data_IF_186364528113
#
_entry.id   IF_186364528113
#
_cell.length_a   1.000
_cell.length_b   1.000
_cell.length_c   1.000
_cell.angle_alpha   90.00
_cell.angle_beta   90.00
_cell.angle_gamma   90.00
#
_symmetry.space_group_name_H-M   'P 1'
#
loop_
_entity.id
_entity.type
_entity.pdbx_description
1 polymer ?
#
# COMPACT_ATOMS: atom_id res chain seq x y z
N UNK A 1 -16.25 -2.72 -22.60
CA UNK A 1 -15.05 -3.07 -22.14
C UNK A 1 -14.36 -2.70 -20.99
N UNK A 2 -14.25 -2.92 -20.15
CA UNK A 2 -13.32 -2.75 -18.73
C UNK A 2 -11.71 -1.74 -18.70
N UNK A 3 -12.44 -0.45 -18.84
CA UNK A 3 -10.84 0.20 -18.97
C UNK A 3 -9.92 -0.40 -17.49
N UNK A 4 -8.64 -1.15 -17.89
CA UNK A 4 -7.78 -1.25 -16.85
C UNK A 4 -6.82 -0.31 -16.83
N UNK A 5 -6.61 0.39 -15.39
CA UNK A 5 -5.24 1.50 -15.36
C UNK A 5 -4.31 0.83 -14.12
N UNK A 6 -3.09 1.03 -15.16
CA UNK A 6 -1.93 0.79 -14.54
C UNK A 6 -1.58 2.17 -13.90
N UNK A 7 -1.61 1.67 -12.59
CA UNK A 7 -1.69 3.06 -11.78
C UNK A 7 0.15 2.57 -10.60
N UNK A 8 0.87 3.47 -10.96
CA UNK A 8 2.12 3.55 -10.10
C UNK A 8 2.31 3.15 -8.80
N UNK A 9 2.95 2.32 -8.42
CA UNK A 9 3.53 2.36 -6.84
C UNK A 9 3.09 3.51 -6.19
N UNK A 10 4.29 4.37 -6.48
CA UNK A 10 4.65 5.68 -6.06
C UNK A 10 3.51 7.12 -5.72
N UNK A 11 2.52 6.82 -6.96
CA UNK A 11 1.39 7.56 -6.93
C UNK A 11 0.93 7.32 -5.47
N UNK A 12 0.36 5.54 -5.40
CA UNK A 12 -0.41 5.15 -4.24
C UNK A 12 0.24 5.42 -2.81
N UNK A 13 1.32 5.18 -2.83
CA UNK A 13 2.32 5.59 -1.49
C UNK A 13 2.00 6.85 -1.27
N UNK A 14 2.39 7.71 -2.27
CA UNK A 14 2.65 9.43 -1.84
C UNK A 14 1.08 9.83 -1.56
N UNK A 15 0.30 9.19 -2.01
CA UNK A 15 -1.06 9.48 -1.61
C UNK A 15 -1.64 8.70 0.01
N UNK A 16 -1.45 8.08 -0.02
CA UNK A 16 -1.31 7.33 1.34
C UNK A 16 -1.03 8.09 2.31
N UNK A 17 0.98 8.88 2.39
CA UNK A 17 1.56 9.07 3.36
C UNK A 17 1.04 11.07 3.39
N UNK A 18 0.50 10.94 2.48
CA UNK A 18 -0.07 12.33 2.39
C UNK A 18 -1.54 13.27 2.69
N UNK A 19 -1.71 11.81 2.61
CA UNK A 19 -3.74 11.86 2.75
C UNK A 19 -3.69 11.98 1.46
N UNK A 20 -3.91 12.44 0.14
CA UNK A 20 -4.00 12.72 -0.76
C UNK A 20 -4.87 11.82 -1.47
N UNK A 21 -5.65 11.31 -1.07
CA UNK A 21 -6.10 9.73 -1.73
C UNK A 21 -7.45 10.45 -2.81
N UNK A 22 -8.20 11.34 -2.37
CA UNK A 22 -9.35 12.11 -2.92
C UNK A 22 -9.02 12.47 -4.16
N UNK A 23 -7.18 13.84 -3.90
CA UNK A 23 -6.75 14.19 -5.43
C UNK A 23 -6.74 13.47 -6.30
N UNK A 24 -5.47 12.02 -6.00
CA UNK A 24 -5.30 11.10 -6.34
C UNK A 24 -6.41 10.32 -7.03
N UNK A 25 -7.63 9.72 -6.58
CA UNK A 25 -8.42 9.15 -7.07
C UNK A 25 -9.47 9.78 -8.13
N UNK A 26 -9.64 11.73 -7.86
CA UNK A 26 -9.91 12.29 -9.17
C UNK A 26 -9.10 12.63 -10.03
N UNK A 27 -7.87 12.31 -9.77
CA UNK A 27 -6.79 12.05 -10.99
C UNK A 27 -6.86 11.37 -12.24
N UNK A 28 -7.57 9.75 -11.35
CA UNK A 28 -7.16 8.86 -12.10
C UNK A 28 -8.89 8.98 -12.95
N UNK A 29 -9.83 9.26 -12.14
CA UNK A 29 -11.35 9.48 -12.70
C UNK A 29 -10.79 10.26 -14.05
N UNK A 30 -10.44 11.42 -13.67
CA UNK A 30 -9.78 12.33 -15.20
C UNK A 30 -9.13 11.75 -16.35
N UNK A 31 -8.32 10.55 -15.81
CA UNK A 31 -7.56 10.20 -16.81
C UNK A 31 -8.38 8.94 -17.48
N UNK A 32 -9.37 8.27 -16.72
CA UNK A 32 -10.36 7.33 -17.24
C UNK A 32 -11.11 8.09 -18.26
N UNK A 33 -12.08 9.62 -18.03
CA UNK A 33 -12.72 10.21 -18.84
C UNK A 33 -12.36 10.90 -20.07
N UNK A 34 -11.25 10.83 -20.25
CA UNK A 34 -10.03 11.70 -21.21
C UNK A 34 -9.22 11.21 -22.01
N UNK A 35 -8.89 11.66 -23.21
CA UNK A 35 -7.58 11.17 -23.70
C UNK A 35 -6.60 11.98 -23.51
N UNK A 36 -6.27 12.75 -22.20
CA UNK A 36 -5.49 13.37 -21.89
C UNK A 36 -6.41 15.32 -21.82
N UNK A 37 -7.17 15.55 -22.67
CA UNK A 37 -7.31 16.74 -22.05
C UNK A 37 -9.13 16.71 -22.39
N UNK A 38 -9.55 17.57 -21.33
CA UNK A 38 -10.70 17.82 -21.31
C UNK A 38 -11.21 18.91 -21.39
N UNK A 39 -12.43 19.56 -22.34
CA UNK A 39 -12.74 20.97 -22.88
C UNK A 39 -13.77 21.36 -21.63
N UNK A 40 -13.97 22.58 -20.95
CA UNK A 40 -15.06 23.10 -20.49
C UNK A 40 -15.31 23.75 -21.14
N UNK A 41 -16.82 24.80 -20.46
CA UNK A 41 -17.33 25.95 -21.21
C UNK A 41 -16.99 27.07 -20.74
N UNK A 42 -17.59 27.38 -19.82
CA UNK A 42 -17.77 28.41 -18.97
C UNK A 42 -16.61 28.74 -17.97
N UNK A 43 -16.05 27.63 -17.01
CA UNK A 43 -15.03 27.24 -15.74
C UNK A 43 -14.85 26.18 -16.05
N UNK A 44 -13.54 26.57 -14.88
CA UNK A 44 -13.17 24.56 -14.73
C UNK A 44 -13.50 23.97 -13.90
N UNK A 45 -14.32 24.23 -13.39
CA UNK A 45 -15.26 23.83 -12.28
C UNK A 45 -16.62 22.80 -12.83
N UNK A 46 -17.32 23.13 -14.08
CA UNK A 46 -18.09 22.86 -14.61
C UNK A 46 -18.77 21.51 -14.73
N UNK A 47 -18.66 20.57 -14.59
CA UNK A 47 -17.96 19.50 -14.44
C UNK A 47 -18.14 18.92 -12.60
N UNK A 48 -17.94 19.91 -11.71
CA UNK A 48 -18.11 19.22 -10.69
C UNK A 48 -19.02 18.68 -9.42
N UNK A 49 -20.22 18.65 -10.39
CA UNK A 49 -21.58 17.73 -10.19
C UNK A 49 -20.88 16.22 -10.35
N UNK A 50 -21.07 16.35 -11.55
CA UNK A 50 -21.33 15.03 -12.16
C UNK A 50 -19.80 13.68 -11.27
N UNK A 51 -18.71 14.95 -11.52
CA UNK A 51 -17.26 14.37 -10.81
C UNK A 51 -17.60 13.51 -9.31
N UNK A 52 -18.57 14.54 -8.72
CA UNK A 52 -18.82 14.40 -6.91
C UNK A 52 -19.49 13.18 -7.33
N UNK A 53 -20.65 12.98 -7.87
CA UNK A 53 -21.47 12.05 -8.20
C UNK A 53 -20.78 10.56 -8.39
N UNK A 54 -19.97 10.55 -9.89
CA UNK A 54 -19.21 9.32 -10.19
C UNK A 54 -18.41 8.82 -9.19
N UNK A 55 -17.43 9.66 -8.15
CA UNK A 55 -16.28 9.09 -6.85
C UNK A 55 -17.38 9.15 -6.09
N UNK A 56 -18.49 9.42 -5.74
CA UNK A 56 -19.18 9.41 -4.38
C UNK A 56 -18.59 10.06 -3.61
N UNK A 57 -17.96 11.57 -3.94
CA UNK A 57 -17.39 12.80 -2.90
C UNK A 57 -18.37 14.34 -3.16
N UNK A 58 -18.53 14.59 -1.89
CA UNK A 58 -18.72 16.03 -2.01
C UNK A 58 -18.19 17.09 -3.30
N UNK A 59 -18.93 17.65 -3.95
CA UNK A 59 -19.05 18.99 -5.38
C UNK A 59 -17.68 19.99 -4.49
N UNK A 60 -18.08 20.20 -2.97
CA UNK A 60 -16.89 21.27 -2.57
C UNK A 60 -15.34 20.15 -2.34
N UNK A 61 -15.25 18.64 -1.92
CA UNK A 61 -14.47 18.11 -1.97
C UNK A 61 -13.54 18.57 -3.70
N UNK A 62 -14.65 17.70 -4.67
CA UNK A 62 -14.01 18.04 -5.87
C UNK A 62 -13.37 19.11 -6.28
N UNK A 63 -14.05 20.72 -5.84
CA UNK A 63 -13.23 21.72 -6.14
C UNK A 63 -11.91 21.76 -5.54
N UNK A 64 -11.74 21.61 -3.76
CA UNK A 64 -10.71 21.42 -3.67
C UNK A 64 -9.71 20.52 -4.25
N UNK A 65 -9.94 19.49 -4.44
CA UNK A 65 -8.91 18.66 -5.17
C UNK A 65 -8.63 19.21 -6.70
N UNK A 66 -9.55 19.67 -7.01
CA UNK A 66 -8.84 20.13 -8.58
C UNK A 66 -8.37 21.33 -8.59
N UNK A 67 -8.35 22.36 -7.50
CA UNK A 67 -7.87 23.23 -7.24
C UNK A 67 -6.13 22.64 -6.86
N UNK A 68 -6.00 21.58 -5.83
CA UNK A 68 -4.76 21.09 -5.53
C UNK A 68 -3.94 20.52 -6.32
N UNK A 69 -4.70 19.95 -7.06
CA UNK A 69 -4.43 19.20 -8.53
C UNK A 69 -3.92 20.35 -10.02
N UNK A 70 -4.25 21.04 -9.94
CA UNK A 70 -3.55 22.39 -10.63
C UNK A 70 -2.45 23.21 -10.20
N UNK A 71 -2.43 23.27 -8.58
CA UNK A 71 -1.57 23.77 -7.84
C UNK A 71 -0.40 22.95 -8.25
N UNK A 72 -0.37 21.88 -7.41
CA UNK A 72 0.40 20.77 -7.94
C UNK A 72 0.89 20.37 -9.40
N UNK A 73 0.53 20.97 -10.31
CA UNK A 73 0.37 20.43 -11.72
C UNK A 73 0.78 19.21 -12.35
N UNK A 74 -0.34 18.70 -11.72
CA UNK A 74 -1.11 17.64 -12.12
C UNK A 74 -2.06 17.54 -12.62
N UNK A 75 -2.54 18.72 -13.03
CA UNK A 75 -3.52 19.25 -14.37
C UNK A 75 -3.02 20.32 -14.67
N UNK A 76 -3.05 20.86 -16.17
CA UNK A 76 -2.92 22.29 -16.40
C UNK A 76 -4.35 22.78 -17.33
N UNK A 77 -3.90 24.06 -16.82
CA UNK A 77 -5.44 24.98 -17.66
C UNK A 77 -4.59 25.43 -18.70
N UNK A 78 -5.69 25.27 -20.32
CA UNK A 78 -5.17 26.17 -21.29
C UNK A 78 -6.65 27.21 -21.34
N UNK A 79 -6.82 28.56 -20.82
CA UNK A 79 -8.22 29.12 -21.08
C UNK A 79 -7.97 29.55 -22.06
N UNK A 80 -7.44 29.30 -23.26
CA UNK A 80 -7.39 29.97 -24.51
C UNK A 80 -8.60 29.10 -25.36
N UNK A 81 -7.80 27.38 -24.90
CA UNK A 81 -8.88 26.61 -25.66
C UNK A 81 -9.66 26.07 -24.63
N UNK A 82 -10.09 27.04 -23.89
CA UNK A 82 -11.20 26.00 -22.36
C UNK A 82 -10.56 24.83 -22.58
N UNK A 83 -9.37 24.29 -21.77
CA UNK A 83 -9.77 22.98 -21.48
C UNK A 83 -8.41 22.60 -20.44
N UNK A 84 -8.92 21.67 -19.36
CA UNK A 84 -7.82 21.13 -18.43
C UNK A 84 -6.73 20.17 -19.46
N UNK A 85 -5.58 19.98 -19.13
CA UNK A 85 -4.71 18.83 -19.75
C UNK A 85 -4.17 18.03 -18.26
N UNK A 86 -4.54 16.66 -18.25
CA UNK A 86 -4.27 15.63 -17.52
C UNK A 86 -3.15 14.99 -17.86
N UNK A 87 -1.75 15.54 -16.71
CA UNK A 87 -0.71 15.27 -17.00
C UNK A 87 -0.50 13.20 -16.81
N UNK A 88 0.58 13.09 -18.08
CA UNK A 88 1.40 11.44 -18.10
C UNK A 88 1.78 11.61 -16.66
N UNK A 89 1.77 10.05 -16.42
CA UNK A 89 2.47 9.53 -15.56
C UNK A 89 3.73 9.68 -15.77
N UNK A 90 4.77 9.36 -16.93
CA UNK A 90 5.90 9.77 -17.09
C UNK A 90 6.39 10.56 -17.24
N UNK A 91 5.20 12.32 -16.94
CA UNK A 91 5.73 13.65 -16.44
C UNK A 91 5.75 13.58 -15.31
N UNK A 92 4.44 13.08 -14.46
CA UNK A 92 4.41 12.82 -12.94
C UNK A 92 5.51 12.14 -12.18
N UNK A 93 5.98 11.27 -12.62
CA UNK A 93 7.03 10.20 -12.22
C UNK A 93 8.60 10.85 -12.28
N UNK A 94 8.88 11.67 -13.53
CA UNK A 94 10.19 12.97 -13.40
C UNK A 94 9.59 13.93 -12.24
N UNK A 95 8.94 14.52 -12.21
CA UNK A 95 8.68 15.83 -11.95
C UNK A 95 8.38 15.12 -10.21
N UNK A 96 7.91 13.95 -9.89
CA UNK A 96 7.63 13.40 -8.06
C UNK A 96 9.27 12.95 -7.78
N UNK A 97 10.15 12.59 -9.06
CA UNK A 97 11.35 12.01 -8.36
C UNK A 97 11.27 10.28 -7.96
N UNK A 98 9.73 9.97 -8.48
CA UNK A 98 9.78 8.41 -8.55
C UNK A 98 10.45 7.45 -8.74
N UNK A 99 11.06 6.68 -8.18
CA UNK A 99 12.10 5.83 -8.40
C UNK A 99 11.60 4.22 -9.26
N UNK A 100 10.15 3.99 -9.38
CA UNK A 100 9.96 2.81 -8.72
C UNK A 100 8.50 2.52 -10.12
N UNK A 101 9.53 1.77 -11.13
CA UNK A 101 8.95 1.33 -12.15
C UNK A 101 7.65 0.33 -12.24
N UNK A 102 7.29 -0.05 -10.32
CA UNK A 102 6.22 -0.66 -10.62
C UNK A 102 4.65 -0.43 -10.43
N UNK A 103 3.74 -0.67 -11.03
CA UNK A 103 2.47 -0.41 -11.08
C UNK A 103 1.56 -1.58 -10.54
N UNK A 104 0.11 -0.90 -10.11
CA UNK A 104 -1.32 -2.06 -9.66
C UNK A 104 -1.74 -2.02 -10.49
N UNK A 105 -2.74 -2.52 -11.14
CA UNK A 105 -3.66 -2.72 -12.04
C UNK A 105 -5.07 -2.57 -11.27
N UNK A 106 -5.92 -1.02 -11.57
CA UNK A 106 -7.09 -0.49 -11.24
C UNK A 106 -8.12 -1.03 -12.25
N UNK A 107 -8.92 -1.97 -11.67
CA UNK A 107 -10.05 -2.15 -12.87
C UNK A 107 -11.74 -2.36 -12.40
N UNK A 108 -11.48 -1.58 -11.05
CA UNK A 108 -12.92 -1.55 -10.01
C UNK A 108 -13.50 0.09 -10.86
N UNK A 109 -14.67 -0.01 -11.31
CA UNK A 109 -15.31 1.03 -11.46
C UNK A 109 -15.81 1.56 -9.89
N UNK A 110 -16.16 0.61 -9.21
CA UNK A 110 -16.24 1.01 -7.48
C UNK A 110 -15.31 2.08 -6.92
N UNK A 111 -14.68 3.39 -7.38
CA UNK A 111 -14.56 4.33 -6.81
C UNK A 111 -14.06 4.54 -5.23
N UNK A 112 -15.35 3.70 -4.24
CA UNK A 112 -15.07 3.61 -2.73
C UNK A 112 -13.95 2.66 -2.37
N UNK A 113 -13.77 1.55 -3.57
CA UNK A 113 -12.69 0.61 -3.18
C UNK A 113 -10.97 1.58 -3.51
N UNK A 114 -11.09 2.63 -3.92
CA UNK A 114 -10.30 2.90 -4.03
C UNK A 114 -8.76 3.21 -3.17
N UNK A 115 -8.96 3.59 -1.98
CA UNK A 115 -8.52 3.83 -0.89
C UNK A 115 -7.89 2.56 -0.44
N UNK A 116 -8.83 1.75 -0.16
CA UNK A 116 -8.47 -0.35 0.02
C UNK A 116 -7.60 -0.40 -1.17
N UNK A 117 -7.80 -0.43 -2.51
CA UNK A 117 -6.85 -0.67 -3.71
C UNK A 117 -5.53 0.17 -3.40
N UNK A 118 -5.25 1.43 -3.04
CA UNK A 118 -3.92 2.21 -2.70
C UNK A 118 -3.55 1.45 -1.61
N UNK A 119 -4.35 0.75 -0.38
CA UNK A 119 -3.52 0.30 0.54
C UNK A 119 -3.03 -0.88 0.33
N UNK A 120 -3.76 -1.61 -0.43
CA UNK A 120 -3.78 -3.20 -0.82
C UNK A 120 -1.82 -3.53 -1.96
N UNK A 121 -2.21 -2.27 -2.72
CA UNK A 121 -0.97 -2.27 -3.56
C UNK A 121 0.18 -2.26 -3.26
N UNK A 122 0.21 -0.77 -1.91
CA UNK A 122 1.66 -0.56 -1.60
C UNK A 122 2.19 -1.57 -0.86
N UNK A 123 0.88 -1.73 -0.09
CA UNK A 123 1.03 -3.23 1.08
C UNK A 123 1.70 -4.54 0.12
N UNK A 124 1.51 -5.01 -1.09
CA UNK A 124 1.39 -5.84 -2.03
C UNK A 124 3.11 -6.10 -2.41
N UNK A 125 3.41 -4.21 -3.02
CA UNK A 125 4.21 -4.22 -3.30
C UNK A 125 6.16 -4.68 -2.41
N UNK A 126 5.40 -3.88 -0.80
CA UNK A 126 6.75 -4.01 -0.28
C UNK A 126 6.98 -5.30 0.49
N UNK A 127 6.14 -6.26 0.39
CA UNK A 127 5.74 -7.35 0.62
C UNK A 127 6.85 -8.21 -0.36
N UNK A 128 6.38 -8.22 -1.75
CA UNK A 128 7.78 -8.66 -2.93
C UNK A 128 9.02 -8.12 -2.41
N UNK A 129 8.58 -6.82 -2.09
CA UNK A 129 10.33 -6.02 -1.97
C UNK A 129 11.16 -6.92 -1.35
N UNK A 130 10.42 -6.96 0.20
CA UNK A 130 11.36 -7.45 1.05
C UNK A 130 11.41 -8.85 1.20
N UNK A 131 10.40 -9.79 1.01
CA UNK A 131 11.03 -11.10 0.12
C UNK A 131 11.91 -11.34 -0.70
N UNK A 132 12.18 -10.39 -1.62
CA UNK A 132 13.11 -10.10 -2.71
C UNK A 132 14.62 -10.24 -1.81
N UNK A 133 14.54 -9.02 -1.46
CA UNK A 133 15.88 -9.08 -0.41
C UNK A 133 16.20 -9.97 0.73
N UNK A 134 15.14 -10.28 1.52
CA UNK A 134 15.48 -11.31 2.34
C UNK A 134 16.17 -12.65 1.90
N UNK A 135 15.58 -13.10 0.41
CA UNK A 135 16.26 -14.67 -0.37
C UNK A 135 17.41 -13.77 -1.35
N UNK A 136 17.59 -12.93 -1.58
CA UNK A 136 18.98 -12.44 -2.22
C UNK A 136 19.84 -12.69 -1.14
N UNK A 137 19.89 -12.01 0.04
CA UNK A 137 20.91 -11.80 1.21
C UNK A 137 21.49 -13.57 1.60
N UNK A 138 20.68 -14.62 1.28
CA UNK A 138 20.70 -15.39 1.93
C UNK A 138 21.80 -15.83 0.77
N UNK A 139 21.60 -16.19 -0.20
CA UNK A 139 22.94 -16.68 -1.69
C UNK A 139 23.84 -16.11 -1.51
N UNK A 140 24.25 -15.09 -1.03
CA UNK A 140 25.51 -13.98 -1.21
C UNK A 140 26.38 -14.55 0.37
N UNK A 141 25.64 -14.72 1.16
CA UNK A 141 26.11 -15.15 2.84
C UNK A 141 26.63 -16.61 2.91
N UNK A 142 26.11 -17.96 1.74
CA UNK A 142 26.07 -18.90 1.68
C UNK A 142 27.26 -19.72 1.06
N UNK A 143 28.23 -20.53 1.77
CA UNK A 143 29.39 -21.57 -0.04
C UNK A 143 28.93 -22.15 -0.56
N UNK A 144 27.63 -22.84 0.20
CA UNK A 144 26.81 -23.71 -1.12
C UNK A 144 25.53 -22.87 -1.50
N UNK A 145 25.13 -22.37 -2.66
CA UNK A 145 24.06 -22.33 -3.09
C UNK A 145 22.74 -23.62 -3.50
N UNK A 146 22.18 -23.54 -2.26
CA UNK A 146 21.30 -24.40 -2.43
C UNK A 146 19.75 -23.88 -3.34
N UNK A 147 19.81 -24.98 -4.42
CA UNK A 147 18.85 -24.28 -5.87
C UNK A 147 18.04 -24.77 -5.53
N UNK A 148 17.50 -25.27 -4.34
CA UNK A 148 16.06 -26.05 -4.30
C UNK A 148 15.22 -25.49 -3.30
N UNK A 149 15.25 -23.85 -2.92
CA UNK A 149 14.41 -23.18 -2.02
C UNK A 149 12.77 -23.10 -2.46
N UNK A 150 12.00 -23.94 -1.96
CA UNK A 150 10.73 -24.07 -2.37
C UNK A 150 10.60 -22.59 -2.24
N UNK A 151 9.92 -21.73 -2.97
CA UNK A 151 9.17 -20.32 -2.78
C UNK A 151 8.11 -20.34 -2.23
N UNK A 152 7.44 -20.39 -1.08
CA UNK A 152 6.49 -19.85 -0.04
C UNK A 152 5.46 -18.81 -1.10
N UNK A 153 5.21 -19.21 -1.94
CA UNK A 153 4.26 -18.49 -3.04
C UNK A 153 3.24 -17.19 -2.11
N UNK A 154 2.22 -18.23 -1.25
CA UNK A 154 1.68 -17.57 -0.55
C UNK A 154 1.78 -16.66 0.45
N UNK A 155 1.78 -16.74 1.69
CA UNK A 155 2.07 -16.02 3.08
C UNK A 155 3.41 -15.98 3.19
N UNK A 156 3.68 -14.65 3.24
CA UNK A 156 5.35 -13.93 3.96
C UNK A 156 5.37 -12.99 4.78
N UNK A 157 6.19 -13.39 5.94
CA UNK A 157 6.26 -12.24 6.54
C UNK A 157 6.55 -11.11 6.92
N UNK A 158 5.83 -9.88 7.49
CA UNK A 158 6.34 -8.37 7.61
C UNK A 158 6.22 -7.94 8.38
N UNK A 159 6.89 -7.50 9.35
CA UNK A 159 6.68 -6.60 10.55
C UNK A 159 6.00 -5.40 9.84
N UNK A 160 5.22 -5.18 10.91
CA UNK A 160 3.99 -3.83 10.92
C UNK A 160 5.36 -2.69 10.79
N UNK A 161 6.38 -2.23 11.62
CA UNK A 161 7.25 -1.21 11.89
C UNK A 161 8.17 -1.46 9.73
N UNK A 162 8.39 -2.45 9.33
CA UNK A 162 8.68 -2.58 7.94
C UNK A 162 7.84 -1.66 7.41
N UNK A 163 6.68 -2.08 7.37
CA UNK A 163 5.16 -1.37 6.09
C UNK A 163 5.29 0.19 6.66
N UNK A 164 5.44 0.40 7.86
CA UNK A 164 5.57 1.42 8.35
C UNK A 164 6.28 2.49 7.63
N UNK A 165 7.42 2.34 8.02
CA UNK A 165 8.95 2.71 7.42
C UNK A 165 9.06 2.82 6.09
N UNK A 166 8.55 1.69 5.12
CA UNK A 166 8.72 1.97 3.73
C UNK A 166 7.47 3.29 3.45
N UNK A 167 6.13 3.14 3.77
CA UNK A 167 5.48 4.11 3.17
C UNK A 167 5.55 5.34 4.23
N UNK A 168 6.21 5.39 5.09
CA UNK A 168 6.47 6.67 6.10
C UNK A 168 5.31 7.24 6.85
N UNK A 169 5.09 6.24 7.48
CA UNK A 169 3.92 6.52 8.46
C UNK A 169 3.62 6.19 9.43
N UNK A 170 2.98 6.43 10.48
CA UNK A 170 3.27 6.07 12.20
C UNK A 170 2.92 4.25 12.13
N UNK A 171 3.21 3.63 13.12
CA UNK A 171 2.98 1.91 12.79
C UNK A 171 1.83 1.93 13.40
N UNK A 172 0.64 3.07 13.80
CA UNK A 172 -0.98 2.88 14.31
C UNK A 172 -1.53 3.08 12.43
N UNK A 173 -1.37 3.87 11.80
CA UNK A 173 -1.47 4.30 10.61
C UNK A 173 -1.19 2.94 9.78
N UNK A 174 -0.28 2.38 9.30
CA UNK A 174 0.30 1.00 9.06
C UNK A 174 -0.64 0.40 9.26
N UNK A 175 -1.24 -0.04 10.65
CA UNK A 175 -1.96 -0.99 10.81
C UNK A 175 -3.55 -0.48 10.53
N UNK A 176 -3.88 0.46 10.15
CA UNK A 176 -5.20 1.05 9.99
C UNK A 176 -5.23 0.39 8.44
N UNK A 177 -4.39 0.42 7.38
CA UNK A 177 -4.10 0.53 6.10
C UNK A 177 -3.92 -0.93 5.95
N UNK A 178 -3.15 -1.78 6.56
CA UNK A 178 -3.46 -3.39 6.63
C UNK A 178 -4.78 -3.56 6.54
N UNK A 179 -5.39 -2.73 8.12
CA UNK A 179 -7.38 -3.64 8.10
C UNK A 179 -8.26 -3.26 6.90
N UNK A 180 -8.23 -1.87 6.90
CA UNK A 180 -8.73 -1.78 5.32
C UNK A 180 -8.48 -2.37 4.30
N UNK A 181 -7.19 -2.83 4.06
CA UNK A 181 -6.80 -3.45 2.89
C UNK A 181 -7.17 -5.29 3.30
N UNK A 182 -7.35 -5.44 4.17
CA UNK A 182 -8.17 -7.05 4.72
C UNK A 182 -9.44 -6.94 4.54
N UNK A 183 -10.37 -6.04 5.00
CA UNK A 183 -11.92 -5.72 4.87
C UNK A 183 -11.92 -5.86 3.18
N UNK A 184 -11.31 -4.98 2.71
CA UNK A 184 -11.45 -5.13 0.88
C UNK A 184 -11.89 -6.49 0.28
N UNK A 185 -10.66 -7.59 1.04
CA UNK A 185 -10.89 -8.97 0.34
C UNK A 185 -8.94 -9.47 -0.22
N UNK A 186 -8.98 -7.44 -0.64
CA UNK A 186 -7.36 -7.65 -1.86
C UNK A 186 -6.18 -8.13 -0.80
N UNK A 187 -5.99 -8.42 0.09
CA UNK A 187 -5.02 -9.32 1.11
C UNK A 187 -5.80 -9.88 2.43
N UNK A 188 -4.58 -10.99 2.62
CA UNK A 188 -5.00 -12.13 3.39
C UNK A 188 -3.73 -12.09 4.46
N UNK A 189 -4.34 -12.36 5.77
CA UNK A 189 -3.30 -12.07 6.99
C UNK A 189 -3.20 -13.37 7.64
N UNK A 190 -2.51 -14.29 7.99
CA UNK A 190 -2.11 -15.25 9.53
C UNK A 190 -1.67 -13.96 10.08
N UNK A 191 -2.16 -14.71 11.66
CA UNK A 191 -1.61 -14.11 12.52
C UNK A 191 -0.70 -15.14 13.04
N UNK A 192 0.81 -15.15 13.39
CA UNK A 192 1.70 -15.69 13.76
C UNK A 192 2.06 -15.67 15.09
N UNK A 193 1.22 -16.42 16.20
CA UNK A 193 1.16 -16.40 17.75
C UNK A 193 1.50 -17.64 17.96
N UNK A 194 2.95 -17.45 18.70
CA UNK A 194 3.48 -18.89 19.69
C UNK A 194 3.04 -19.11 20.53
N UNK A 195 3.02 -20.08 21.40
CA UNK A 195 2.80 -20.64 22.68
C UNK A 195 4.17 -20.92 23.30
N UNK A 196 4.75 -19.91 24.10
CA UNK A 196 5.58 -20.45 24.51
C UNK A 196 5.92 -22.01 25.31
N UNK A 197 7.21 -23.01 24.80
CA UNK A 197 7.42 -24.08 25.97
C UNK A 197 8.76 -24.07 25.98
N UNK A 198 8.86 -24.92 27.59
CA UNK A 198 9.85 -25.19 27.87
C UNK A 198 10.66 -26.00 26.94
N UNK A 199 12.19 -26.30 27.45
CA UNK A 199 12.65 -27.58 27.23
C UNK A 199 12.18 -29.00 26.81
N UNK A 200 11.70 -28.83 27.62
CA UNK A 200 10.72 -30.20 27.87
C UNK A 200 9.11 -30.42 26.89
N UNK A 201 9.44 -29.49 26.27
CA UNK A 201 8.16 -29.12 25.16
C UNK A 201 6.94 -28.83 26.29
N UNK A 202 6.70 -28.52 27.27
CA UNK A 202 5.34 -28.00 27.77
C UNK A 202 5.14 -26.12 28.03
N UNK A 203 3.94 -25.94 27.59
CA UNK A 203 3.90 -24.33 27.94
C UNK A 203 3.98 -23.58 29.36
N UNK A 204 4.48 -22.57 29.05
CA UNK A 204 5.48 -22.08 30.54
C UNK A 204 3.82 -21.02 30.29
N UNK A 205 3.26 -20.99 31.82
CA UNK A 205 2.47 -20.72 32.67
C UNK A 205 2.64 -19.02 32.72
N UNK A 206 1.82 -18.15 33.11
CA UNK A 206 1.96 -17.05 33.26
C UNK A 206 2.87 -15.96 34.32
N UNK A 207 2.91 -17.03 35.92
CA UNK A 207 3.80 -16.76 36.86
C UNK A 207 5.04 -16.58 36.22
N UNK A 208 5.66 -17.21 35.26
CA UNK A 208 7.09 -17.01 34.52
C UNK A 208 6.82 -15.80 33.71
N UNK A 209 5.72 -15.11 33.53
CA UNK A 209 5.78 -13.67 32.43
C UNK A 209 6.86 -12.67 32.58
N UNK A 210 7.16 -12.60 34.42
CA UNK A 210 7.58 -11.59 34.81
C UNK A 210 9.31 -11.67 34.26
N UNK A 211 9.78 -12.44 35.06
CA UNK A 211 11.37 -13.41 34.91
C UNK A 211 11.41 -13.52 33.11
N UNK A 212 10.60 -13.66 32.48
CA UNK A 212 10.87 -13.81 31.06
C UNK A 212 10.78 -12.27 30.40
N UNK A 213 9.65 -11.44 31.00
CA UNK A 213 9.91 -10.17 30.16
C UNK A 213 11.69 -9.50 30.93
N UNK A 214 12.31 -9.90 31.69
CA UNK A 214 13.41 -9.13 32.15
C UNK A 214 14.55 -9.55 30.69
N UNK A 215 14.42 -11.01 30.72
CA UNK A 215 15.56 -11.82 30.27
C UNK A 215 15.48 -11.97 28.62
N UNK A 216 14.12 -11.16 28.61
CA UNK A 216 13.23 -11.30 26.89
C UNK A 216 13.98 -9.98 26.39
N UNK A 217 14.75 -8.56 27.22
CA UNK A 217 14.85 -7.67 26.64
C UNK A 217 16.41 -7.60 26.03
N UNK A 218 16.66 -8.44 26.95
CA UNK A 218 18.52 -8.73 26.36
C UNK A 218 18.58 -9.71 25.03
N UNK A 219 17.78 -10.25 24.65
CA UNK A 219 17.99 -11.32 23.36
C UNK A 219 17.21 -10.65 21.83
N UNK A 220 17.61 -10.83 21.02
CA UNK A 220 17.06 -10.42 19.24
C UNK A 220 16.04 -11.49 19.11
N UNK A 221 15.04 -11.69 19.58
CA UNK A 221 13.76 -12.65 19.28
C UNK A 221 12.97 -11.54 18.42
N UNK A 222 12.64 -12.11 17.33
CA UNK A 222 11.94 -11.70 15.99
C UNK A 222 10.15 -11.93 16.90
N UNK A 223 9.82 -11.31 18.08
CA UNK A 223 8.61 -10.89 18.04
C UNK A 223 8.26 -10.19 19.42
N UNK A 224 6.83 -10.17 20.54
CA UNK A 224 7.12 -9.50 20.99
C UNK A 224 5.99 -10.52 22.15
N UNK A 225 6.39 -11.20 23.31
CA UNK A 225 5.92 -11.19 24.93
C UNK A 225 4.47 -10.49 25.16
N UNK A 226 3.32 -11.33 24.89
CA UNK A 226 2.14 -11.11 25.92
C UNK A 226 1.48 -12.27 26.46
N UNK A 227 0.95 -11.98 27.48
CA UNK A 227 -0.03 -12.77 28.25
C UNK A 227 -0.99 -13.54 27.59
N UNK A 228 -0.96 -14.76 27.48
CA UNK A 228 -2.08 -15.31 26.63
C UNK A 228 -3.10 -15.52 28.03
N UNK A 229 -4.33 -16.08 27.80
CA UNK A 229 -5.68 -16.47 28.66
C UNK A 229 -4.75 -17.70 29.57
N UNK A 230 -4.15 -18.73 29.54
CA UNK A 230 -3.21 -19.48 30.52
C UNK A 230 -1.94 -19.63 30.29
N UNK A 231 -1.21 -19.53 29.40
CA UNK A 231 -0.11 -19.36 28.97
C UNK A 231 0.77 -18.12 28.53
N UNK A 232 2.11 -18.06 28.18
CA UNK A 232 2.91 -16.81 27.69
C UNK A 232 2.81 -17.10 26.16
N UNK A 233 2.67 -16.09 25.61
CA UNK A 233 2.36 -16.22 23.92
C UNK A 233 3.81 -15.26 23.57
N UNK A 234 4.63 -15.67 21.87
CA UNK A 234 4.97 -15.00 21.18
C UNK A 234 4.64 -14.47 20.31
N UNK A 235 4.01 -13.26 19.94
CA UNK A 235 3.69 -12.57 18.80
C UNK A 235 4.27 -11.97 18.06
N UNK A 236 4.90 -12.85 16.82
CA UNK A 236 5.41 -12.72 15.41
C UNK A 236 4.97 -12.23 14.56
N UNK A 237 5.74 -11.55 13.70
CA UNK A 237 5.01 -10.82 12.68
C UNK A 237 4.36 -11.02 11.82
N UNK A 238 3.08 -10.58 11.52
CA UNK A 238 1.86 -11.27 10.64
C UNK A 238 2.42 -12.00 9.26
N UNK A 239 1.80 -12.86 8.75
CA UNK A 239 2.38 -13.23 7.53
C UNK A 239 1.18 -12.24 6.30
N UNK A 240 1.20 -12.17 5.31
CA UNK A 240 0.33 -11.61 4.56
C UNK A 240 0.57 -12.02 3.25
N UNK A 241 -0.71 -12.77 2.75
CA UNK A 241 -0.79 -12.73 1.43
C UNK A 241 -1.70 -11.69 0.40
N UNK A 242 -1.26 -11.28 -0.92
CA UNK A 242 -1.96 -10.85 -1.59
C UNK A 242 -2.30 -11.25 -2.98
N UNK A 243 -3.54 -10.73 -3.03
CA UNK A 243 -4.10 -11.40 -4.42
C UNK A 243 -4.42 -9.88 -5.52
N UNK A 244 -3.25 -9.40 -5.02
CA UNK A 244 -3.67 -8.27 -6.02
C UNK A 244 -2.33 -8.45 -7.61
N UNK A 245 -2.86 -8.27 -8.31
CA UNK A 245 -1.65 -8.01 -9.51
C UNK A 245 -1.08 -6.88 -10.02
N UNK A 246 0.48 -7.62 -9.60
CA UNK A 246 1.42 -6.23 -9.90
C UNK A 246 2.16 -6.48 -11.18
N UNK A 247 2.48 -5.10 -11.54
CA UNK A 247 2.86 -4.97 -12.99
C UNK A 247 4.15 -3.95 -12.85
N UNK A 248 4.83 -4.93 -13.63
CA UNK A 248 6.41 -3.69 -14.04
C UNK A 248 6.55 -2.93 -14.99
N UNK A 249 5.96 -1.63 -15.29
CA UNK A 249 5.88 -0.99 -16.29
C UNK A 249 7.44 -0.29 -16.98
N UNK A 250 7.80 -0.62 -18.22
CA UNK A 250 9.04 -0.15 -18.63
C UNK A 250 8.36 1.10 -19.58
N UNK A 251 8.68 2.25 -19.29
CA UNK A 251 8.60 3.78 -19.81
C UNK A 251 9.68 3.80 -21.20
N UNK A 252 9.65 3.16 -21.91
CA UNK A 252 10.18 4.05 -23.31
C UNK A 252 9.99 5.34 -23.42
#
# INVERSE_FOLDING_TARGET
>A
MHKVHSIPIDLCQYALKNRKINELKLFIHLKDISSGHIKFSNTIFDYKIDWAEDLGLNHKTIKKCLKWLIEEKWLTINNKRKSIRVVGYRQLKRKMMFDNNSSALWESEDYNMFKPFCCSAVISFYRNKKRFIDHRRSATNMERASMNRKRDKDFYSIPIQYIATCIGVSKTTANSYIKIAIESGMIEVKKDIKTLKTETGKPITLEHYSSLKISYKGYVFNGRLRRGKKYVKLICANRIKSNLHLKHKRYS
#
